data_IF_584584793601
#
_entry.id   IF_584584793601
#
_cell.length_a   1.000
_cell.length_b   1.000
_cell.length_c   1.000
_cell.angle_alpha   90.00
_cell.angle_beta   90.00
_cell.angle_gamma   90.00
#
_symmetry.space_group_name_H-M   'P 1'
#
loop_
_entity.id
_entity.type
_entity.pdbx_description
1 polymer ?
#
# COMPACT_ATOMS: atom_id res chain seq x y z
N UNK A 1 14.05 6.99 -5.42
CA UNK A 1 12.56 7.51 -6.05
C UNK A 1 12.19 7.59 -7.41
N UNK A 2 11.87 6.31 -8.18
CA UNK A 2 11.07 6.61 -9.68
C UNK A 2 9.86 7.29 -9.63
N UNK A 3 9.53 8.49 -9.71
CA UNK A 3 8.11 9.08 -10.30
C UNK A 3 7.39 8.46 -10.83
N UNK A 4 8.13 7.37 -11.51
CA UNK A 4 7.38 6.37 -12.50
C UNK A 4 6.65 4.89 -11.60
N UNK A 5 7.61 4.55 -10.63
CA UNK A 5 6.71 3.21 -10.08
C UNK A 5 5.57 3.78 -8.89
N UNK A 6 5.88 4.74 -8.22
CA UNK A 6 4.87 5.22 -7.66
C UNK A 6 3.85 5.43 -8.67
N UNK A 7 3.96 6.38 -9.34
CA UNK A 7 2.59 6.72 -9.94
C UNK A 7 1.76 5.61 -10.62
N UNK A 8 2.16 3.99 -11.10
CA UNK A 8 2.21 2.84 -11.82
C UNK A 8 1.25 2.26 -10.35
N UNK A 9 1.77 2.03 -9.42
CA UNK A 9 1.28 1.97 -8.04
C UNK A 9 -0.21 2.89 -7.87
N UNK A 10 0.01 4.18 -7.42
CA UNK A 10 -1.46 4.71 -7.75
C UNK A 10 -2.56 4.73 -8.42
N UNK A 11 -1.96 4.31 -9.69
CA UNK A 11 -2.82 3.90 -11.35
C UNK A 11 -3.61 2.04 -11.04
N UNK A 12 -2.81 1.98 -10.13
CA UNK A 12 -3.49 0.62 -9.80
C UNK A 12 -4.58 0.53 -8.77
N UNK A 13 -4.13 1.49 -7.69
CA UNK A 13 -4.93 1.69 -6.81
C UNK A 13 -6.20 2.48 -7.20
N UNK A 14 -6.20 3.18 -8.24
CA UNK A 14 -7.23 3.63 -8.82
C UNK A 14 -8.22 2.93 -9.73
N UNK A 15 -8.01 1.81 -9.95
CA UNK A 15 -8.58 0.76 -10.83
C UNK A 15 -9.59 0.23 -9.40
N UNK A 16 -9.03 -0.06 -8.15
CA UNK A 16 -10.21 -0.39 -7.20
C UNK A 16 -11.54 0.80 -7.16
N UNK A 17 -12.32 0.27 -6.17
CA UNK A 17 -13.62 0.98 -6.22
C UNK A 17 -13.70 2.00 -5.26
N UNK A 18 -12.66 2.93 -5.31
CA UNK A 18 -12.36 4.03 -4.12
C UNK A 18 -13.43 5.12 -4.34
N UNK A 19 -14.34 4.98 -5.30
CA UNK A 19 -15.83 5.54 -4.85
C UNK A 19 -16.69 5.06 -4.48
N UNK A 20 -16.63 3.68 -4.30
CA UNK A 20 -17.45 3.03 -3.12
C UNK A 20 -17.21 3.02 -1.75
N UNK A 21 -15.74 2.74 -1.79
CA UNK A 21 -15.08 2.36 -0.68
C UNK A 21 -13.42 2.62 -0.45
N UNK A 22 -13.38 4.07 -0.42
CA UNK A 22 -11.81 4.66 -0.22
C UNK A 22 -11.15 4.52 0.82
N UNK A 23 -11.68 4.06 1.83
CA UNK A 23 -11.11 3.59 3.09
C UNK A 23 -10.55 2.32 3.05
N UNK A 24 -11.75 1.19 2.59
CA UNK A 24 -11.22 -0.22 2.57
C UNK A 24 -9.92 -0.17 1.70
N UNK A 25 -10.31 0.23 0.38
CA UNK A 25 -9.11 0.26 -0.48
C UNK A 25 -7.88 0.68 -0.15
N UNK A 26 -7.95 1.96 0.37
CA UNK A 26 -6.49 2.83 0.66
C UNK A 26 -5.77 1.84 1.84
N UNK A 27 -6.46 0.93 2.19
CA UNK A 27 -6.02 0.04 4.14
C UNK A 27 -5.33 -0.77 3.20
N UNK A 28 -6.53 -1.65 2.00
CA UNK A 28 -5.53 -2.53 1.36
C UNK A 28 -4.79 -2.69 0.79
N UNK A 29 -4.43 -1.55 -0.21
CA UNK A 29 -3.31 -1.59 -0.74
C UNK A 29 -2.19 -0.71 0.20
N UNK A 30 -2.48 0.18 1.33
CA UNK A 30 -1.28 0.22 2.27
C UNK A 30 -0.82 -0.88 3.19
N UNK A 31 -1.52 -1.73 3.35
CA UNK A 31 -1.39 -3.41 3.98
C UNK A 31 -0.48 -4.14 3.25
N UNK A 32 -0.74 -4.07 1.94
CA UNK A 32 0.01 -5.18 0.92
C UNK A 32 1.53 -3.99 0.90
N UNK A 33 1.85 -3.17 0.64
CA UNK A 33 2.70 -2.01 0.45
C UNK A 33 3.70 -2.70 2.11
N UNK A 34 2.83 -2.71 2.87
CA UNK A 34 3.96 -2.60 4.48
C UNK A 34 3.75 -4.40 4.49
N UNK A 35 3.56 -5.12 4.03
CA UNK A 35 3.70 -6.47 3.68
C UNK A 35 5.22 -6.80 2.89
N UNK A 36 5.06 -6.25 1.91
CA UNK A 36 5.84 -6.48 0.86
C UNK A 36 7.21 -5.98 1.37
N UNK A 37 7.33 -4.82 2.18
CA UNK A 37 8.37 -4.27 2.66
C UNK A 37 9.26 -4.79 3.72
N UNK A 38 8.06 -5.50 5.14
CA UNK A 38 8.53 -6.35 5.99
C UNK A 38 9.33 -7.73 5.50
N UNK A 39 8.47 -8.45 4.58
CA UNK A 39 8.51 -9.40 3.90
C UNK A 39 9.67 -9.88 3.11
N UNK A 40 10.26 -8.68 2.88
CA UNK A 40 11.90 -8.59 2.00
C UNK A 40 12.98 -7.68 2.67
N UNK A 41 12.60 -7.66 3.77
CA UNK A 41 13.50 -6.99 4.88
C UNK A 41 13.84 -5.51 4.85
N UNK A 42 12.84 -4.99 4.40
CA UNK A 42 13.16 -3.55 4.05
C UNK A 42 12.08 -2.60 5.37
N UNK A 43 12.97 -1.40 5.33
CA UNK A 43 12.60 -0.58 6.58
C UNK A 43 10.84 -0.01 6.19
N UNK A 44 9.68 -0.46 7.00
CA UNK A 44 8.47 -0.18 7.09
C UNK A 44 8.45 1.09 8.05
N UNK A 45 8.12 2.38 7.46
CA UNK A 45 7.78 3.78 8.33
C UNK A 45 7.16 3.47 9.54
N UNK A 46 7.64 3.63 11.04
CA UNK A 46 7.26 3.72 11.76
C UNK A 46 5.56 4.68 11.95
N UNK A 47 5.65 6.03 11.67
CA UNK A 47 4.49 6.86 11.35
C UNK A 47 3.53 6.16 10.81
N UNK A 48 3.67 4.38 9.80
CA UNK A 48 2.55 3.95 9.37
C UNK A 48 1.78 2.97 10.56
N UNK A 49 2.35 2.85 11.57
CA UNK A 49 1.99 1.95 12.94
C UNK A 49 1.49 0.24 12.20
N UNK A 50 2.39 0.50 11.22
CA UNK A 50 2.17 -1.20 10.77
C UNK A 50 2.75 -2.16 11.48
N UNK A 51 1.92 -2.97 12.20
CA UNK A 51 2.02 -4.69 12.48
C UNK A 51 1.98 -5.48 11.79
N UNK A 52 3.27 -6.36 11.29
CA UNK A 52 3.20 -7.71 10.85
C UNK A 52 2.15 -8.77 11.45
N UNK A 53 1.57 -9.21 10.75
CA UNK A 53 0.57 -10.20 11.06
C UNK A 53 1.34 -11.78 11.73
N UNK A 54 1.05 -12.32 12.99
CA UNK A 54 2.30 -13.76 13.41
C UNK A 54 1.92 -14.41 12.21
N UNK A 55 1.28 -15.18 11.43
CA UNK A 55 0.40 -16.01 10.38
C UNK A 55 1.22 -14.88 9.32
N UNK A 56 1.80 -14.31 9.01
CA UNK A 56 2.29 -13.81 7.43
C UNK A 56 1.11 -12.97 6.92
N UNK A 57 1.64 -12.45 5.64
CA UNK A 57 1.24 -11.76 4.66
C UNK A 57 -0.08 -12.21 4.17
N UNK A 58 -1.26 -11.72 4.06
CA UNK A 58 -2.45 -12.86 3.54
C UNK A 58 -2.38 -12.67 2.07
N UNK A 59 -2.70 -14.33 1.91
CA UNK A 59 -2.40 -14.59 0.36
C UNK A 59 -3.93 -14.72 -0.43
N UNK A 60 -4.73 -14.41 -0.13
CA UNK A 60 -6.02 -13.83 -0.86
C UNK A 60 -6.65 -12.50 -1.05
N UNK A 61 -5.51 -11.57 -0.61
CA UNK A 61 -5.93 -9.78 -1.26
C UNK A 61 -5.23 -9.61 -2.36
N UNK A 62 -5.77 -9.37 -3.46
CA UNK A 62 -5.92 -8.78 -4.63
C UNK A 62 -4.87 -7.48 -4.61
N UNK A 63 -4.68 -6.63 -3.47
CA UNK A 63 -3.93 -5.94 -3.67
C UNK A 63 -2.18 -6.45 -3.33
N UNK A 64 -2.06 -6.92 -2.40
CA UNK A 64 -0.51 -8.16 -2.23
C UNK A 64 -0.48 -8.62 -3.67
N UNK A 65 -0.98 -9.20 -4.38
CA UNK A 65 -0.55 -9.90 -5.34
C UNK A 65 -0.06 -8.79 -6.36
N UNK A 66 -1.03 -7.90 -6.65
CA UNK A 66 -0.29 -6.76 -7.69
C UNK A 66 0.97 -6.45 -6.98
N UNK A 67 1.23 -5.68 -6.10
CA UNK A 67 2.77 -5.00 -5.15
C UNK A 67 3.26 -6.14 -5.24
N UNK A 68 3.51 -7.43 -4.61
CA UNK A 68 4.35 -8.35 -4.84
C UNK A 68 4.62 -8.52 -6.17
N UNK A 69 3.61 -8.90 -7.27
CA UNK A 69 4.27 -9.05 -9.23
C UNK A 69 4.97 -7.50 -9.39
N UNK A 70 4.36 -6.82 -9.12
CA UNK A 70 5.32 -5.94 -9.40
C UNK A 70 6.94 -5.28 -8.87
N UNK A 71 7.01 -5.81 -8.04
CA UNK A 71 8.68 -6.04 -6.94
C UNK A 71 8.95 -7.41 -7.83
N UNK A 72 8.57 -7.80 -7.83
CA UNK A 72 9.19 -9.25 -8.40
C UNK A 72 9.57 -9.46 -10.04
N UNK A 73 8.87 -8.52 -10.60
CA UNK A 73 8.88 -8.12 -11.85
C UNK A 73 10.14 -6.88 -12.08
N UNK A 74 10.69 -5.94 -11.09
CA UNK A 74 11.77 -5.39 -11.37
C UNK A 74 10.97 -3.63 -11.56
N UNK A 75 9.11 -3.52 -11.69
CA UNK A 75 8.79 -3.09 -11.85
C UNK A 75 8.65 -1.40 -10.82
N UNK A 76 8.66 -2.04 -9.73
CA UNK A 76 8.98 -0.92 -8.67
C UNK A 76 10.05 -1.33 -7.54
N UNK A 77 10.71 -0.66 -6.56
CA UNK A 77 11.51 -0.58 -5.71
C UNK A 77 10.94 0.12 -4.43
N UNK A 78 11.52 -0.05 -3.08
CA UNK A 78 11.62 -0.03 -1.77
C UNK A 78 11.09 1.12 -1.79
N UNK A 79 11.87 2.25 -2.25
CA UNK A 79 11.43 3.91 -2.43
C UNK A 79 10.07 4.03 -3.20
N UNK A 80 9.91 3.21 -4.35
CA UNK A 80 8.69 3.82 -4.90
C UNK A 80 7.40 2.79 -4.42
N UNK A 81 7.44 1.63 -3.28
CA UNK A 81 6.40 1.25 -2.25
C UNK A 81 6.53 2.68 -1.05
N UNK A 82 7.63 2.78 -0.65
CA UNK A 82 7.70 3.92 0.49
C UNK A 82 6.85 5.28 0.04
N UNK A 83 7.03 5.45 -1.42
CA UNK A 83 5.87 6.92 -1.90
C UNK A 83 4.93 6.65 -1.60
N UNK A 84 4.31 5.46 -2.66
CA UNK A 84 3.14 5.18 -2.40
C UNK A 84 2.48 4.78 -1.48
N UNK A 85 3.02 4.14 -0.28
CA UNK A 85 2.75 4.40 1.03
C UNK A 85 2.43 5.44 1.81
N UNK A 86 3.08 6.77 1.78
CA UNK A 86 3.32 7.73 2.34
C UNK A 86 1.90 8.66 1.31
N UNK A 87 1.62 8.44 0.62
CA UNK A 87 0.39 9.01 -0.24
C UNK A 87 -0.74 8.34 0.33
N UNK A 88 -0.73 7.19 0.49
CA UNK A 88 -1.74 6.50 1.39
C UNK A 88 -2.18 7.15 2.49
N UNK A 89 -0.99 6.85 3.48
CA UNK A 89 -1.25 6.98 4.58
C UNK A 89 -1.23 8.65 4.78
N UNK A 90 -1.61 9.63 3.81
CA UNK A 90 -2.06 11.43 4.07
C UNK A 90 -3.60 11.04 3.22
N UNK A 91 -4.00 10.49 2.89
CA UNK A 91 -5.17 9.89 2.40
C UNK A 91 -6.00 9.49 3.31
N UNK A 92 -5.38 8.36 4.12
CA UNK A 92 -6.32 7.74 5.05
C UNK A 92 -6.02 8.58 6.26
N UNK A 93 -5.52 9.86 6.74
CA UNK A 93 -5.70 10.87 7.42
C UNK A 93 -6.98 11.85 6.87
N UNK A 94 -6.90 12.16 5.72
CA UNK A 94 -8.07 12.66 5.08
C UNK A 94 -9.35 12.47 5.23
N UNK A 95 -8.95 11.19 5.20
CA UNK A 95 -10.70 10.06 4.98
C UNK A 95 -11.12 10.20 6.91
N UNK A 96 -9.86 10.25 7.40
CA UNK A 96 -10.42 10.11 9.28
C UNK A 96 -10.89 11.50 9.19
N UNK A 97 -10.14 12.00 8.85
CA UNK A 97 -11.01 13.69 9.39
C UNK A 97 -12.16 14.12 8.81
N UNK A 98 -12.70 12.94 7.52
CA UNK A 98 -13.93 13.60 7.35
C UNK A 98 -15.13 11.85 7.62
N UNK A 99 -14.09 12.08 8.76
CA UNK A 99 -15.23 10.33 9.74
C UNK A 99 -15.49 9.08 8.39
N UNK A 100 -14.95 8.31 7.76
CA UNK A 100 -14.78 7.88 6.55
C UNK A 100 -14.02 6.75 6.95
N UNK A 101 -13.34 6.19 8.02
CA UNK A 101 -12.23 5.65 8.86
C UNK A 101 -13.52 4.36 9.41
N UNK A 102 -14.57 3.69 9.01
CA UNK A 102 -15.23 2.78 9.29
C UNK A 102 -14.85 1.34 9.20
#
# INVERSE_FOLDING_TARGET
MSARGVRLLLDEVRQGDLALDPWGVSLAWHFAIADTLHAEGEEVPASWQFVPSPLGPSLDDPAADVVRGLWLAGHVDADDLRGAGEILSRFEDVLRAEGRDY
#
